data_IF_240814910048
#
_entry.id   IF_240814910048
#
_cell.length_a   1.000
_cell.length_b   1.000
_cell.length_c   1.000
_cell.angle_alpha   90.00
_cell.angle_beta   90.00
_cell.angle_gamma   90.00
#
_symmetry.space_group_name_H-M   'P 1'
#
loop_
_entity.id
_entity.type
_entity.pdbx_description
1 polymer ?
#
# COMPACT_ATOMS: atom_id res chain seq x y z
N UNK A 1 8.19 42.27 33.38
CA UNK A 1 7.44 42.05 32.31
C UNK A 1 7.15 40.47 32.06
N UNK A 2 5.82 40.08 32.20
CA UNK A 2 5.52 39.10 32.30
C UNK A 2 5.28 38.80 30.42
N UNK A 3 6.01 37.47 30.01
CA UNK A 3 5.21 37.10 28.64
C UNK A 3 4.57 35.52 28.94
N UNK A 4 4.08 34.57 28.93
CA UNK A 4 2.94 34.22 28.96
C UNK A 4 3.65 33.06 27.97
N UNK A 5 3.58 31.89 28.97
CA UNK A 5 3.83 30.44 28.23
C UNK A 5 2.48 30.03 27.39
N UNK A 6 2.68 30.03 25.86
CA UNK A 6 1.22 29.57 25.58
C UNK A 6 1.82 28.20 25.23
N UNK A 7 1.00 27.11 26.51
CA UNK A 7 0.56 26.08 26.53
C UNK A 7 0.26 25.37 25.20
N UNK A 8 0.76 24.66 24.33
CA UNK A 8 -0.12 23.78 22.88
C UNK A 8 -1.21 22.91 23.40
N UNK A 9 -2.60 22.80 23.30
CA UNK A 9 -2.92 21.78 23.61
C UNK A 9 -2.74 21.05 22.33
N UNK A 10 -2.24 19.80 23.13
CA UNK A 10 -2.41 18.81 21.77
C UNK A 10 -3.57 18.20 22.19
N UNK A 11 -4.67 18.51 20.96
CA UNK A 11 -5.76 17.61 20.88
C UNK A 11 -5.76 15.84 20.66
N UNK A 12 -5.95 15.35 21.81
CA UNK A 12 -5.98 14.18 21.84
C UNK A 12 -7.40 13.97 21.68
N UNK A 13 -7.77 13.64 20.60
CA UNK A 13 -9.20 13.31 19.80
C UNK A 13 -9.55 11.64 20.89
N UNK A 14 -10.04 11.92 22.27
CA UNK A 14 -10.28 10.63 22.72
C UNK A 14 -12.00 10.06 22.39
N UNK A 15 -12.10 9.55 20.75
CA UNK A 15 -12.95 8.70 19.92
C UNK A 15 -13.66 7.45 21.48
N UNK A 16 -15.10 7.89 21.27
CA UNK A 16 -15.63 7.04 22.63
C UNK A 16 -16.39 6.19 21.23
N UNK A 17 -16.75 6.03 19.93
CA UNK A 17 -17.26 5.59 19.31
C UNK A 17 -16.36 3.72 18.78
N UNK A 18 -16.93 2.87 19.22
CA UNK A 18 -16.07 1.34 18.64
C UNK A 18 -16.45 1.46 17.39
N UNK A 19 -15.25 0.39 16.96
CA UNK A 19 -15.41 0.12 15.63
C UNK A 19 -16.51 -0.40 15.27
N UNK A 20 -17.59 -0.37 14.00
CA UNK A 20 -18.69 -0.64 13.33
C UNK A 20 -17.99 -2.30 13.02
N UNK A 21 -18.79 -3.69 12.70
CA UNK A 21 -18.57 -4.43 12.56
C UNK A 21 -19.05 -4.56 10.70
N UNK A 22 -18.18 -4.81 9.70
CA UNK A 22 -18.14 -4.57 8.48
C UNK A 22 -18.68 -5.96 8.50
N UNK A 23 -19.95 -5.96 7.73
CA UNK A 23 -20.74 -7.00 7.12
C UNK A 23 -19.55 -7.64 5.85
N UNK A 24 -20.00 -8.88 5.27
CA UNK A 24 -19.29 -9.57 4.14
C UNK A 24 -17.57 -9.77 4.43
N UNK A 25 -17.12 -9.85 5.07
CA UNK A 25 -15.33 -9.81 4.85
C UNK A 25 -14.53 -11.13 5.34
N UNK A 26 -16.13 -12.29 5.36
CA UNK A 26 -15.71 -13.92 5.46
C UNK A 26 -15.84 -14.12 4.25
N UNK A 27 -16.55 -13.49 3.05
CA UNK A 27 -16.86 -13.27 1.77
C UNK A 27 -15.74 -13.25 0.95
N UNK A 28 -15.23 -12.22 1.40
CA UNK A 28 -14.23 -11.35 0.51
C UNK A 28 -12.89 -12.22 0.81
N UNK A 29 -13.14 -12.44 2.03
CA UNK A 29 -11.45 -13.47 2.35
C UNK A 29 -11.70 -14.42 1.46
N UNK A 30 -12.65 -15.53 1.64
CA UNK A 30 -12.96 -16.51 0.34
C UNK A 30 -12.64 -16.07 -0.72
N UNK A 31 -13.03 -14.98 -1.77
CA UNK A 31 -13.13 -14.64 -2.84
C UNK A 31 -11.56 -14.30 -3.11
N UNK A 32 -10.15 -13.46 -2.18
CA UNK A 32 -9.43 -13.24 -2.33
C UNK A 32 -8.81 -14.17 -2.20
N UNK A 33 -8.24 -15.30 -1.37
CA UNK A 33 -8.09 -16.46 -1.39
C UNK A 33 -7.71 -17.42 -2.25
N UNK A 34 -8.86 -17.66 -3.34
CA UNK A 34 -9.24 -18.16 -3.97
C UNK A 34 -8.55 -17.50 -5.97
N UNK A 35 -8.65 -16.11 -5.53
CA UNK A 35 -8.31 -15.42 -6.95
C UNK A 35 -6.47 -15.18 -6.89
N UNK A 36 -6.10 -15.12 -5.43
CA UNK A 36 -4.70 -14.65 -5.01
C UNK A 36 -4.06 -16.05 -4.74
N UNK A 37 -4.37 -17.10 -4.45
CA UNK A 37 -3.81 -18.19 -4.45
C UNK A 37 -3.09 -17.92 -2.87
N UNK A 38 -3.73 -17.39 -2.26
CA UNK A 38 -3.18 -16.97 -0.79
C UNK A 38 -3.67 -17.08 0.47
N UNK A 39 -3.48 -16.68 1.31
CA UNK A 39 -4.28 -17.04 2.49
C UNK A 39 -4.32 -15.68 3.10
N UNK A 40 -5.49 -15.51 3.40
CA UNK A 40 -5.60 -13.37 3.74
C UNK A 40 -6.41 -13.35 4.84
N UNK A 41 -5.54 -12.12 5.56
CA UNK A 41 -5.64 -11.91 6.91
C UNK A 41 -6.80 -10.21 6.94
N UNK A 42 -7.80 -10.23 6.81
CA UNK A 42 -8.33 -8.67 7.22
C UNK A 42 -8.29 -8.23 8.62
N UNK A 43 -8.32 -6.91 8.88
CA UNK A 43 -8.26 -6.32 9.95
C UNK A 43 -8.74 -4.88 9.81
N UNK A 44 -9.68 -4.31 10.88
CA UNK A 44 -9.86 -3.02 10.68
C UNK A 44 -8.62 -2.07 11.06
N UNK A 45 -8.24 -0.92 10.76
CA UNK A 45 -7.35 0.07 10.72
C UNK A 45 -7.63 0.76 11.84
N UNK A 46 -6.71 0.81 12.70
CA UNK A 46 -6.32 1.85 13.95
C UNK A 46 -5.82 3.36 13.62
N UNK A 47 -5.62 3.60 12.35
CA UNK A 47 -5.12 4.71 11.86
C UNK A 47 -6.12 5.86 12.12
N UNK A 48 -7.42 5.55 11.87
CA UNK A 48 -8.40 6.61 11.87
C UNK A 48 -9.19 6.31 12.60
N UNK A 49 -10.02 6.78 14.10
CA UNK A 49 -10.96 6.14 15.04
C UNK A 49 -12.15 6.21 14.23
N UNK A 50 -12.57 7.04 13.17
CA UNK A 50 -13.99 7.76 12.59
C UNK A 50 -13.92 6.99 11.34
N UNK A 51 -13.03 6.42 10.39
CA UNK A 51 -13.22 5.47 9.44
C UNK A 51 -13.14 3.76 9.75
N UNK A 52 -14.04 3.39 8.88
CA UNK A 52 -13.88 1.65 9.02
C UNK A 52 -12.93 1.40 8.14
N UNK A 53 -11.77 1.43 7.98
CA UNK A 53 -10.38 1.20 6.78
C UNK A 53 -9.85 0.09 7.06
N UNK A 54 -10.12 -0.92 6.17
CA UNK A 54 -9.31 -2.45 6.05
C UNK A 54 -7.76 -2.31 6.05
N UNK A 55 -6.81 -2.99 6.66
CA UNK A 55 -6.06 -3.53 6.67
C UNK A 55 -5.77 -5.06 5.95
N UNK A 56 -5.28 -5.19 4.46
CA UNK A 56 -5.36 -6.64 4.28
C UNK A 56 -4.17 -7.20 3.89
N UNK A 57 -3.67 -8.13 4.61
CA UNK A 57 -2.57 -9.10 4.68
C UNK A 57 -2.83 -10.13 3.47
N UNK A 58 -2.12 -10.26 2.96
CA UNK A 58 -2.11 -11.00 1.76
C UNK A 58 -0.82 -12.43 2.15
N UNK A 59 -0.80 -13.43 2.39
CA UNK A 59 0.49 -14.54 2.52
C UNK A 59 0.25 -15.76 1.10
N UNK A 60 1.51 -15.48 0.71
CA UNK A 60 1.39 -15.94 -0.84
C UNK A 60 2.57 -17.13 -0.96
N UNK A 61 2.57 -17.97 -1.23
CA UNK A 61 3.69 -19.41 -0.70
C UNK A 61 5.11 -19.31 -2.18
N UNK A 62 4.44 -18.12 -3.09
CA UNK A 62 5.25 -17.59 -4.67
C UNK A 62 6.58 -16.63 -3.95
N UNK A 63 7.69 -17.08 -4.61
CA UNK A 63 8.77 -16.18 -4.69
C UNK A 63 8.05 -14.93 -5.21
N UNK A 64 9.04 -13.59 -5.54
CA UNK A 64 8.13 -12.52 -6.09
C UNK A 64 8.51 -12.38 -7.57
N UNK A 65 9.48 -13.22 -8.27
CA UNK A 65 9.51 -13.62 -9.35
C UNK A 65 8.28 -14.66 -9.95
N UNK A 66 7.86 -15.36 -9.66
CA UNK A 66 6.95 -16.56 -10.09
C UNK A 66 5.74 -15.60 -9.66
N UNK A 67 5.25 -14.75 -8.55
CA UNK A 67 4.13 -14.17 -8.31
C UNK A 67 3.87 -13.36 -9.68
N UNK A 68 5.35 -12.55 -10.25
CA UNK A 68 4.91 -11.73 -11.11
C UNK A 68 4.64 -12.33 -12.73
N UNK A 69 5.43 -13.40 -12.60
CA UNK A 69 5.40 -14.43 -13.95
C UNK A 69 3.41 -15.12 -13.68
N UNK A 70 3.17 -15.27 -12.76
CA UNK A 70 1.53 -15.86 -12.88
C UNK A 70 1.00 -14.86 -12.94
N UNK A 71 0.85 -13.22 -12.44
CA UNK A 71 0.42 -12.35 -12.54
C UNK A 71 0.42 -11.75 -14.16
N UNK A 72 1.20 -11.68 -14.88
CA UNK A 72 1.33 -11.69 -16.22
C UNK A 72 0.98 -12.51 -17.15
N UNK A 73 0.71 -13.55 -16.71
CA UNK A 73 -0.08 -14.93 -17.33
C UNK A 73 -1.86 -14.87 -17.02
N UNK A 74 -2.17 -13.56 -16.51
CA UNK A 74 -3.53 -13.76 -15.74
C UNK A 74 -3.85 -14.59 -14.77
N UNK A 75 -2.91 -15.80 -14.51
CA UNK A 75 -3.25 -16.30 -13.10
C UNK A 75 -2.85 -16.31 -12.08
N UNK A 76 -2.82 -15.22 -11.59
CA UNK A 76 -2.85 -14.72 -10.25
C UNK A 76 -3.44 -13.10 -10.77
N UNK A 77 -4.53 -12.55 -9.16
CA UNK A 77 -5.08 -11.55 -9.31
C UNK A 77 -5.92 -11.05 -10.50
N UNK A 78 -5.90 -12.13 -11.16
CA UNK A 78 -6.65 -11.92 -12.77
C UNK A 78 -7.98 -12.00 -13.24
N UNK A 79 -8.75 -11.18 -13.53
CA UNK A 79 -9.26 -10.78 -14.86
C UNK A 79 -10.10 -12.28 -15.31
N UNK A 80 -11.41 -12.40 -15.01
CA UNK A 80 -12.02 -13.34 -15.73
C UNK A 80 -12.53 -12.62 -16.78
N UNK A 81 -12.58 -13.65 -18.00
CA UNK A 81 -13.14 -13.04 -19.53
C UNK A 81 -14.51 -12.52 -19.13
N UNK A 82 -15.00 -13.47 -18.56
CA UNK A 82 -16.44 -12.84 -18.58
C UNK A 82 -16.61 -11.99 -17.55
N UNK A 83 -15.65 -10.93 -17.11
CA UNK A 83 -15.83 -9.74 -16.23
C UNK A 83 -15.28 -8.58 -16.92
N UNK A 84 -15.33 -8.33 -18.58
CA UNK A 84 -14.30 -8.02 -19.11
C UNK A 84 -15.01 -6.81 -19.20
N UNK A 85 -16.51 -6.50 -18.88
CA UNK A 85 -17.42 -5.25 -19.29
C UNK A 85 -17.46 -4.40 -18.18
N UNK A 86 -16.41 -4.40 -17.16
CA UNK A 86 -15.98 -3.18 -15.93
C UNK A 86 -14.76 -2.45 -16.42
N UNK A 87 -13.83 -3.16 -16.75
CA UNK A 87 -12.61 -1.91 -16.83
C UNK A 87 -11.90 -2.18 -15.69
N UNK A 88 -12.51 -2.44 -14.50
CA UNK A 88 -12.06 -2.38 -13.32
C UNK A 88 -10.91 -3.53 -12.54
N UNK A 89 -10.37 -3.26 -11.45
CA UNK A 89 -8.98 -4.18 -10.93
C UNK A 89 -9.90 -5.06 -9.86
N UNK A 90 -9.31 -6.22 -9.78
CA UNK A 90 -10.56 -7.07 -9.38
C UNK A 90 -10.66 -7.10 -7.55
N UNK A 91 -9.76 -6.26 -7.01
CA UNK A 91 -9.97 -5.73 -5.95
C UNK A 91 -10.83 -4.76 -5.42
N UNK A 92 -10.91 -3.98 -6.88
CA UNK A 92 -11.83 -2.63 -6.72
C UNK A 92 -13.16 -2.99 -6.79
N UNK A 93 -13.54 -4.18 -7.56
CA UNK A 93 -14.62 -4.93 -7.61
C UNK A 93 -15.45 -5.33 -6.07
N UNK A 94 -14.51 -6.30 -5.62
CA UNK A 94 -14.84 -6.81 -4.49
C UNK A 94 -14.99 -5.53 -3.37
N UNK A 95 -14.21 -4.63 -3.21
CA UNK A 95 -14.64 -3.45 -2.70
C UNK A 95 -15.54 -2.87 -2.42
N UNK A 96 -16.24 -2.71 -3.60
CA UNK A 96 -17.41 -1.31 -3.85
C UNK A 96 -18.41 -2.88 -3.51
N UNK A 97 -18.71 -4.01 -3.77
CA UNK A 97 -19.55 -5.17 -2.76
C UNK A 97 -19.64 -4.96 -1.70
N UNK A 98 -18.33 -4.84 -0.88
CA UNK A 98 -17.98 -4.49 0.20
C UNK A 98 -18.69 -3.48 0.95
N UNK A 99 -18.44 -1.92 0.13
CA UNK A 99 -19.33 -0.46 0.47
C UNK A 99 -20.82 -0.56 0.16
N UNK A 100 -21.06 -1.51 -0.83
CA UNK A 100 -22.82 -1.56 -1.24
C UNK A 100 -23.76 -2.47 0.28
N UNK A 101 -22.57 -3.56 0.54
CA UNK A 101 -23.62 -4.04 1.57
C UNK A 101 -23.61 -3.32 2.99
N UNK A 102 -22.41 -2.79 3.23
CA UNK A 102 -22.81 -2.13 4.60
C UNK A 102 -23.20 -0.62 4.34
N UNK A 103 -23.59 0.01 3.44
CA UNK A 103 -24.12 1.41 2.76
C UNK A 103 -23.28 2.64 3.75
N UNK A 104 -21.57 1.99 3.72
CA UNK A 104 -20.69 3.22 4.03
C UNK A 104 -19.41 3.03 3.89
N UNK A 105 -18.62 4.58 3.14
CA UNK A 105 -17.48 4.36 2.89
C UNK A 105 -16.25 3.15 3.82
N UNK A 106 -15.84 2.21 2.85
CA UNK A 106 -15.01 1.48 3.36
C UNK A 106 -13.96 1.54 2.18
N UNK A 107 -12.58 1.46 2.93
CA UNK A 107 -11.07 1.97 1.55
C UNK A 107 -10.34 0.51 2.45
N UNK A 108 -9.42 0.41 1.69
CA UNK A 108 -8.08 -0.01 1.87
C UNK A 108 -7.28 1.11 2.23
N UNK A 109 -6.67 1.13 3.71
CA UNK A 109 -5.75 1.71 3.77
C UNK A 109 -4.20 1.27 3.46
N UNK A 110 -4.00 -0.16 3.82
CA UNK A 110 -2.90 -0.85 3.34
C UNK A 110 -3.32 -2.17 3.12
N UNK A 111 -2.38 -2.80 1.94
CA UNK A 111 -1.81 -4.04 1.84
C UNK A 111 -0.89 -4.45 1.40
N UNK A 112 -0.80 -5.36 2.44
CA UNK A 112 0.91 -6.11 3.17
C UNK A 112 0.62 -7.53 1.61
N UNK A 113 1.58 -7.91 0.64
CA UNK A 113 1.90 -9.27 0.04
C UNK A 113 3.59 -9.60 0.48
N UNK A 114 2.95 -10.49 1.13
CA UNK A 114 4.29 -11.65 1.71
C UNK A 114 4.26 -12.41 1.01
N UNK A 115 5.31 -12.59 0.53
CA UNK A 115 6.02 -13.60 -0.23
C UNK A 115 7.21 -14.49 0.22
N UNK A 116 7.69 -15.57 0.03
CA UNK A 116 8.63 -16.46 0.35
C UNK A 116 9.58 -15.16 0.76
N UNK A 117 10.01 -14.60 -0.46
CA UNK A 117 11.44 -13.86 -0.32
C UNK A 117 11.43 -12.09 -0.53
N UNK A 118 10.30 -11.74 -0.44
CA UNK A 118 9.91 -10.13 -0.46
C UNK A 118 8.43 -9.73 0.18
N UNK A 119 8.51 -8.81 1.09
CA UNK A 119 7.05 -8.45 1.48
C UNK A 119 7.22 -7.25 0.31
N UNK A 120 5.56 -6.78 -0.05
CA UNK A 120 5.35 -5.98 -0.91
C UNK A 120 4.32 -5.08 0.07
N UNK A 121 4.31 -3.71 0.21
CA UNK A 121 3.95 -2.94 1.34
C UNK A 121 3.48 -2.02 0.57
N UNK A 122 1.67 -2.04 0.31
CA UNK A 122 1.16 -0.92 -0.74
C UNK A 122 0.35 0.14 0.00
N UNK A 123 0.70 1.34 0.35
CA UNK A 123 -0.13 2.09 1.18
C UNK A 123 -1.02 3.03 0.73
N UNK A 124 -2.28 3.33 1.41
CA UNK A 124 -3.11 4.57 0.89
C UNK A 124 -2.28 5.96 0.43
N UNK A 125 -2.81 6.73 -0.58
CA UNK A 125 -1.93 8.15 -1.24
C UNK A 125 -3.73 8.67 -1.33
N UNK A 126 -4.70 7.88 -1.77
CA UNK A 126 -5.78 8.40 -1.83
C UNK A 126 -7.23 7.47 -1.57
N UNK A 127 -8.41 7.92 -1.58
CA UNK A 127 -9.65 6.92 -1.34
C UNK A 127 -9.24 6.17 -2.15
N UNK A 128 -9.59 4.95 -1.98
CA UNK A 128 -10.08 3.80 -3.08
C UNK A 128 -8.97 3.58 -3.83
N UNK A 129 -7.44 3.97 -3.59
CA UNK A 129 -6.03 4.10 -4.55
C UNK A 129 -5.32 2.66 -4.61
N UNK A 130 -5.67 2.25 -3.31
CA UNK A 130 -5.22 0.49 -2.95
C UNK A 130 -5.98 -0.03 -4.09
N UNK A 131 -7.50 -0.45 -4.20
CA UNK A 131 -7.60 -0.92 -5.19
C UNK A 131 -7.50 -0.56 -6.30
N UNK A 132 -7.51 0.58 -6.82
CA UNK A 132 -8.09 1.12 -7.78
C UNK A 132 -6.04 0.65 -8.85
N UNK A 133 -4.72 0.69 -7.61
CA UNK A 133 -3.76 0.84 -8.64
C UNK A 133 -2.77 -0.84 -8.39
N UNK A 134 -3.64 -1.08 -7.54
CA UNK A 134 -2.80 -2.69 -7.52
C UNK A 134 -2.31 -3.33 -8.81
N UNK A 135 -2.94 -3.35 -9.69
CA UNK A 135 -2.67 -4.90 -10.62
C UNK A 135 -1.29 -3.67 -11.82
N UNK A 136 -1.85 -2.30 -11.60
CA UNK A 136 -0.43 -1.24 -12.46
C UNK A 136 0.71 -1.34 -11.56
N UNK A 137 0.76 -1.07 -10.61
CA UNK A 137 1.71 -1.12 -9.82
C UNK A 137 2.41 -2.63 -9.84
N UNK A 138 1.56 -3.68 -9.39
CA UNK A 138 2.35 -4.88 -9.92
C UNK A 138 2.53 -5.16 -11.24
N UNK A 139 2.24 -4.52 -12.07
CA UNK A 139 2.54 -4.62 -13.54
C UNK A 139 4.02 -3.48 -13.83
N UNK A 140 4.04 -2.66 -12.87
CA UNK A 140 5.00 -1.84 -12.95
C UNK A 140 6.30 -2.22 -12.11
N UNK A 141 6.00 -3.10 -11.05
CA UNK A 141 7.02 -4.02 -10.34
C UNK A 141 7.43 -4.87 -11.60
N UNK A 142 6.95 -5.96 -12.00
CA UNK A 142 7.15 -6.61 -13.21
C UNK A 142 7.99 -6.04 -14.29
N UNK A 143 8.15 -5.09 -14.68
CA UNK A 143 9.01 -4.25 -15.82
C UNK A 143 10.04 -3.51 -15.66
N UNK A 144 10.08 -3.17 -14.04
CA UNK A 144 11.08 -2.63 -13.30
C UNK A 144 11.77 -3.52 -12.07
N UNK A 145 11.28 -5.27 -12.50
CA UNK A 145 12.38 -6.43 -11.54
C UNK A 145 13.86 -6.32 -11.52
N UNK A 146 14.10 -6.53 -12.85
CA UNK A 146 15.82 -6.26 -13.03
C UNK A 146 16.18 -4.59 -12.21
N UNK A 147 15.44 -3.84 -12.18
CA UNK A 147 16.36 -2.60 -11.61
C UNK A 147 15.97 -2.91 -10.37
N UNK A 148 15.24 -3.31 -10.03
CA UNK A 148 15.02 -3.31 -8.14
C UNK A 148 15.78 -4.30 -7.80
N UNK A 149 16.21 -5.77 -8.18
CA UNK A 149 17.11 -6.79 -7.80
C UNK A 149 18.36 -6.04 -8.33
N UNK A 150 19.06 -6.15 -7.27
CA UNK A 150 20.97 -5.91 -7.31
C UNK A 150 21.58 -7.44 -8.04
N UNK A 151 22.05 -6.60 -9.07
CA UNK A 151 22.75 -7.56 -10.00
C UNK A 151 21.92 -8.90 -10.45
N UNK A 152 20.84 -8.42 -10.25
CA UNK A 152 19.99 -9.99 -10.60
C UNK A 152 20.04 -11.02 -9.79
N UNK A 153 20.54 -11.22 -8.62
CA UNK A 153 20.39 -12.15 -7.73
C UNK A 153 20.00 -11.25 -6.23
N UNK A 154 19.98 -10.13 -5.55
CA UNK A 154 19.50 -9.95 -4.44
C UNK A 154 18.08 -9.17 -4.81
N UNK A 155 17.03 -9.96 -4.27
CA UNK A 155 15.71 -9.64 -4.18
C UNK A 155 15.92 -8.58 -2.31
N UNK A 156 15.06 -7.41 -2.68
CA UNK A 156 14.76 -6.46 -1.67
C UNK A 156 13.63 -7.42 -0.62
N UNK A 157 14.37 -7.54 0.83
CA UNK A 157 13.28 -8.29 1.79
C UNK A 157 11.99 -7.22 1.96
N UNK A 158 11.88 -6.44 1.60
CA UNK A 158 10.57 -5.23 1.47
C UNK A 158 10.93 -4.56 0.47
N UNK A 159 9.78 -4.15 0.63
CA UNK A 159 9.31 -3.17 -0.89
C UNK A 159 8.37 -2.53 -0.80
N UNK A 160 8.13 -1.12 -0.41
CA UNK A 160 7.54 -0.43 0.19
C UNK A 160 7.04 0.76 -0.70
N UNK A 161 5.74 1.16 -1.08
CA UNK A 161 5.00 1.09 -2.03
C UNK A 161 3.79 2.55 -1.89
N UNK A 162 4.02 4.06 -1.65
CA UNK A 162 5.03 4.79 -1.95
C UNK A 162 5.95 5.35 -0.76
N UNK A 163 6.94 5.86 -0.98
CA UNK A 163 7.80 6.80 -0.36
C UNK A 163 7.42 8.24 -0.66
N UNK A 164 7.93 9.30 0.49
CA UNK A 164 7.28 10.33 -0.19
C UNK A 164 8.79 11.08 0.49
N UNK A 165 9.17 11.60 -0.07
CA UNK A 165 10.33 12.73 0.02
C UNK A 165 9.90 13.50 1.21
N UNK A 166 10.86 14.11 2.06
CA UNK A 166 10.52 15.21 3.21
C UNK A 166 10.78 16.57 2.22
N UNK A 167 10.31 17.46 2.57
CA UNK A 167 10.95 18.62 1.91
C UNK A 167 10.37 19.68 3.12
N UNK A 168 12.02 20.81 3.43
CA UNK A 168 11.84 21.27 4.65
C UNK A 168 11.89 22.61 3.35
N UNK A 169 9.78 23.18 3.97
CA UNK A 169 9.92 24.66 3.88
C UNK A 169 10.53 25.85 4.36
N UNK A 170 10.58 27.08 3.98
CA UNK A 170 10.84 28.19 4.80
C UNK A 170 10.31 28.06 6.10
N UNK A 171 9.30 27.99 5.92
CA UNK A 171 8.40 27.82 7.78
C UNK A 171 8.62 26.41 7.74
N UNK A 172 9.54 26.09 8.74
CA UNK A 172 9.89 24.96 9.75
C UNK A 172 8.80 23.58 9.65
N UNK A 173 7.64 23.85 8.96
CA UNK A 173 7.00 22.29 8.59
C UNK A 173 7.66 21.67 7.78
N UNK A 174 8.21 20.38 7.78
CA UNK A 174 8.25 19.54 7.60
C UNK A 174 7.15 18.69 6.25
N UNK A 175 6.99 18.78 4.70
CA UNK A 175 6.11 18.03 4.17
C UNK A 175 6.72 16.77 3.19
N UNK A 176 5.71 15.94 2.98
CA UNK A 176 5.90 14.91 2.40
C UNK A 176 5.41 14.71 1.36
N UNK A 177 6.39 15.22 0.21
CA UNK A 177 6.10 15.21 -1.31
C UNK A 177 5.76 14.34 -1.97
N UNK A 178 4.79 14.05 -1.47
CA UNK A 178 3.51 13.29 -2.36
C UNK A 178 3.52 14.30 -3.62
N UNK A 179 2.86 14.16 -4.80
CA UNK A 179 2.13 15.12 -5.91
C UNK A 179 0.87 16.25 -4.92
N UNK A 180 1.44 17.66 -5.00
CA UNK A 180 0.54 18.55 -4.54
C UNK A 180 -1.26 18.29 -4.90
N UNK A 181 -1.39 17.63 -5.00
CA UNK A 181 -2.87 16.67 -5.64
C UNK A 181 -2.96 15.36 -4.83
N UNK A 182 -3.81 14.44 -4.10
CA UNK A 182 -4.06 13.77 -4.17
C UNK A 182 -4.64 12.95 -5.63
N UNK A 183 -3.34 12.61 -6.48
CA UNK A 183 -3.25 12.03 -7.58
C UNK A 183 -2.57 10.65 -7.88
N UNK A 184 -3.46 9.44 -8.16
CA UNK A 184 -2.94 8.26 -8.36
C UNK A 184 -1.41 8.38 -8.53
N UNK A 185 -0.91 8.95 -9.15
CA UNK A 185 0.76 9.04 -9.80
C UNK A 185 1.87 8.96 -9.01
N UNK A 186 1.33 9.07 -7.56
CA UNK A 186 1.74 8.92 -6.33
C UNK A 186 2.75 7.90 -6.08
N UNK A 187 1.95 7.08 -6.66
CA UNK A 187 2.48 5.38 -6.57
C UNK A 187 3.87 5.09 -7.49
N UNK A 188 4.16 6.11 -7.88
CA UNK A 188 4.98 6.00 -9.46
C UNK A 188 6.26 6.66 -9.33
N UNK A 189 6.51 7.15 -7.96
CA UNK A 189 7.82 8.51 -7.86
C UNK A 189 8.95 7.64 -7.46
N UNK A 190 8.61 6.95 -6.37
CA UNK A 190 9.77 6.81 -5.37
C UNK A 190 8.95 5.02 -4.31
N UNK A 191 9.92 4.32 -4.46
CA UNK A 191 9.91 3.02 -3.73
C UNK A 191 10.77 3.06 -2.42
N UNK A 192 10.58 2.32 -1.62
CA UNK A 192 11.54 2.18 -0.22
C UNK A 192 11.84 0.49 -0.70
N UNK A 193 13.46 0.53 -0.53
CA UNK A 193 13.52 -1.01 -0.59
C UNK A 193 14.91 -1.53 0.24
N UNK A 194 14.19 -2.32 1.36
CA UNK A 194 14.77 -3.00 1.85
C UNK A 194 15.55 -4.09 2.19
N UNK A 195 17.01 -3.91 2.13
CA UNK A 195 17.39 -5.52 1.70
C UNK A 195 18.40 -5.95 2.66
N UNK A 196 18.75 -6.99 3.33
CA UNK A 196 19.14 -7.45 4.57
C UNK A 196 20.40 -6.95 4.64
N UNK A 197 21.20 -6.88 3.66
CA UNK A 197 22.60 -6.51 3.78
C UNK A 197 22.58 -4.75 4.16
N UNK A 198 21.64 -4.23 4.20
CA UNK A 198 21.53 -2.75 4.12
C UNK A 198 21.22 -2.27 5.76
N UNK A 199 21.65 -1.34 6.78
CA UNK A 199 21.04 -1.24 8.15
C UNK A 199 19.78 -0.27 7.56
N UNK A 200 20.10 1.07 6.63
CA UNK A 200 18.77 1.94 6.04
C UNK A 200 18.44 1.37 5.13
N UNK A 201 17.04 1.94 4.74
CA UNK A 201 15.89 1.78 3.84
C UNK A 201 17.04 2.50 2.34
N UNK A 202 16.81 1.44 1.14
CA UNK A 202 17.27 2.64 0.02
C UNK A 202 15.99 2.96 -0.49
N UNK A 203 16.26 4.03 -1.47
CA UNK A 203 14.85 4.66 -2.82
C UNK A 203 15.38 4.13 -3.75
N UNK A 204 14.27 3.73 -4.23
CA UNK A 204 13.95 3.45 -5.67
C UNK A 204 13.54 4.46 -6.73
N UNK A 205 13.83 5.06 -7.38
CA UNK A 205 13.70 6.31 -8.30
C UNK A 205 13.17 5.84 -9.54
N UNK A 206 11.68 5.47 -9.70
CA UNK A 206 11.36 4.69 -10.97
C UNK A 206 11.68 5.52 -12.01
N UNK A 207 11.23 6.51 -12.15
CA UNK A 207 11.71 7.15 -13.24
C UNK A 207 12.98 7.09 -14.19
N UNK A 208 13.94 7.28 -13.16
CA UNK A 208 15.52 6.88 -13.55
C UNK A 208 16.01 5.56 -13.01
N UNK A 209 14.97 4.78 -13.08
CA UNK A 209 15.77 3.22 -12.85
C UNK A 209 17.13 3.16 -11.92
N UNK A 210 16.89 4.19 -10.75
CA UNK A 210 18.21 3.94 -10.11
C UNK A 210 17.68 3.77 -8.52
N UNK A 211 18.66 2.98 -7.93
CA UNK A 211 18.75 2.53 -6.29
C UNK A 211 19.39 3.38 -5.67
N UNK A 212 19.04 4.64 -4.96
CA UNK A 212 19.47 6.00 -4.30
C UNK A 212 19.40 5.75 -2.24
N UNK A 213 20.51 6.25 -2.04
CA UNK A 213 20.57 6.02 -0.43
C UNK A 213 19.29 7.27 -0.17
N UNK A 214 18.86 6.42 0.83
CA UNK A 214 17.31 7.56 1.69
C UNK A 214 17.80 7.55 2.95
N UNK A 215 17.37 8.94 3.82
CA UNK A 215 17.63 9.06 5.14
C UNK A 215 15.55 8.35 5.32
N UNK A 216 15.35 7.53 5.49
CA UNK A 216 13.90 7.38 5.55
C UNK A 216 13.23 7.29 6.98
N UNK A 217 13.00 8.75 7.40
CA UNK A 217 12.45 8.87 8.95
C UNK A 217 11.22 8.00 8.74
N UNK A 218 10.78 6.85 9.46
CA UNK A 218 9.58 6.49 9.81
C UNK A 218 9.16 6.78 10.62
N UNK A 219 7.81 7.55 10.45
CA UNK A 219 7.16 8.20 11.20
C UNK A 219 6.51 7.84 12.01
N UNK A 220 6.89 7.30 13.54
CA UNK A 220 6.78 6.70 14.39
C UNK A 220 5.27 6.68 14.48
N UNK A 221 4.68 5.67 14.39
CA UNK A 221 2.86 5.30 14.89
C UNK A 221 2.85 6.11 16.10
#
# INVERSE_FOLDING_TARGET
>A
MAHSSRKTKVFISSCREGKKEILGVDQLIKKLEREYFSRILIRNSTACCEENNLVIEMECPLGLHEMLFHMQQGAWGSYNPSLVCTGLPLLNIHMQEIRELNGTFIDVEELSIQLKDCTIVIKKIAPESVENQLDAILMVLAEHYVHITREMTMTPMEIFVPVYEEVKTEDSLIRLVGPKKVDDKGYYFYWGLYFEEEEEAMIYDLKNKVIIPGDLDLLDQ
#
